data_IF_833835373601
#
_entry.id   IF_833835373601
#
_cell.length_a   1.000
_cell.length_b   1.000
_cell.length_c   1.000
_cell.angle_alpha   90.00
_cell.angle_beta   90.00
_cell.angle_gamma   90.00
#
_symmetry.space_group_name_H-M   'P 1'
#
loop_
_entity.id
_entity.type
_entity.pdbx_description
1 polymer ?
#
# COMPACT_ATOMS: atom_id res chain seq x y z
N UNK A 1 18.21 13.21 7.74
CA UNK A 1 16.81 12.29 7.13
C UNK A 1 16.93 10.73 7.44
N UNK A 2 16.16 10.39 8.54
CA UNK A 2 15.54 8.74 8.53
C UNK A 2 16.18 8.17 7.38
N UNK A 3 16.67 6.80 7.71
CA UNK A 3 16.03 6.21 6.54
C UNK A 3 15.20 5.08 6.37
N UNK A 4 14.87 4.38 5.27
CA UNK A 4 13.45 3.77 4.99
C UNK A 4 13.92 2.61 5.99
N UNK A 5 14.84 2.07 5.98
CA UNK A 5 14.57 1.07 7.14
C UNK A 5 14.39 1.87 8.86
N UNK A 6 14.54 2.77 9.22
CA UNK A 6 13.93 3.11 10.43
C UNK A 6 12.42 3.73 10.00
N UNK A 7 11.71 4.16 9.05
CA UNK A 7 10.37 4.37 8.72
C UNK A 7 9.66 2.99 8.83
N UNK A 8 10.06 1.90 8.62
CA UNK A 8 9.65 0.69 8.56
C UNK A 8 9.51 0.03 9.58
N UNK A 9 10.70 0.22 10.50
CA UNK A 9 10.64 -0.21 12.24
C UNK A 9 9.46 0.17 13.04
N UNK A 10 9.59 2.33 12.56
CA UNK A 10 8.51 2.60 13.08
C UNK A 10 6.99 2.86 12.60
N UNK A 11 6.65 2.17 11.68
CA UNK A 11 5.51 2.09 11.35
C UNK A 11 5.17 0.52 12.15
N UNK A 12 6.01 -0.51 12.15
CA UNK A 12 5.61 -2.00 12.96
C UNK A 12 5.83 -1.53 14.28
N UNK A 13 6.02 -0.70 14.72
CA UNK A 13 6.38 -0.62 16.33
C UNK A 13 4.44 0.54 16.61
N UNK A 14 4.25 1.27 15.52
CA UNK A 14 2.91 2.06 15.21
C UNK A 14 1.54 0.64 15.06
N UNK A 15 2.16 -0.43 14.18
CA UNK A 15 0.93 -1.15 14.14
C UNK A 15 1.11 -2.27 15.55
N UNK A 16 2.11 -2.36 15.93
CA UNK A 16 2.32 -3.28 17.77
C UNK A 16 1.32 -2.18 18.43
N UNK A 17 1.67 -1.14 18.96
CA UNK A 17 0.79 -0.45 19.65
C UNK A 17 -0.90 -0.13 19.27
N UNK A 18 -1.43 -0.24 17.86
CA UNK A 18 -2.05 -0.31 17.60
C UNK A 18 -3.16 -1.92 17.95
N UNK A 19 -2.43 -2.75 17.50
CA UNK A 19 -2.93 -4.01 18.13
C UNK A 19 -3.22 -3.99 19.95
N UNK A 20 -2.03 -3.93 20.50
CA UNK A 20 -2.25 -3.64 21.94
C UNK A 20 -3.38 -2.77 22.57
N UNK A 21 -3.90 -1.61 21.64
CA UNK A 21 -5.09 -0.60 22.44
C UNK A 21 -6.24 -0.93 21.94
N UNK A 22 -6.44 -1.80 20.12
CA UNK A 22 -7.67 -2.82 20.20
C UNK A 22 -7.82 -3.92 21.17
N UNK A 23 -6.61 -4.86 21.57
CA UNK A 23 -7.07 -5.58 22.47
C UNK A 23 -7.52 -5.06 23.91
N UNK A 24 -6.89 -3.88 24.15
CA UNK A 24 -7.43 -3.47 25.45
C UNK A 24 -8.77 -2.61 25.64
N UNK A 25 -9.14 -2.21 24.10
CA UNK A 25 -10.57 -1.69 23.83
C UNK A 25 -11.35 -2.67 24.03
N UNK A 26 -11.08 -4.03 23.52
CA UNK A 26 -12.25 -4.97 23.30
C UNK A 26 -12.18 -5.31 24.60
N UNK A 27 -11.51 -5.73 25.85
CA UNK A 27 -11.47 -6.03 26.83
C UNK A 27 -12.36 -5.05 27.75
N UNK A 28 -12.13 -3.24 27.59
CA UNK A 28 -12.81 -2.58 28.41
C UNK A 28 -13.88 -2.41 28.12
N UNK A 29 -14.11 -2.95 26.52
CA UNK A 29 -16.06 -2.80 25.78
C UNK A 29 -16.85 -4.28 26.95
N UNK A 30 -16.28 -5.45 26.77
CA UNK A 30 -16.98 -6.39 27.53
C UNK A 30 -17.06 -6.58 28.85
N UNK A 31 -16.19 -5.37 29.44
CA UNK A 31 -16.67 -4.90 31.10
C UNK A 31 -17.31 -3.48 31.10
N UNK A 32 -17.52 -2.72 29.90
CA UNK A 32 -18.62 -1.99 30.05
C UNK A 32 -19.95 -2.41 30.04
N UNK A 33 -21.03 -1.45 29.98
CA UNK A 33 -22.80 -1.34 29.89
C UNK A 33 -22.91 -1.70 28.37
N UNK A 34 -22.18 -1.04 27.65
CA UNK A 34 -22.53 -1.39 26.06
C UNK A 34 -21.96 -2.66 25.51
N UNK A 35 -21.44 -3.98 26.25
CA UNK A 35 -20.50 -5.22 25.89
C UNK A 35 -21.56 -6.19 25.14
N UNK A 36 -22.87 -5.48 25.22
CA UNK A 36 -24.50 -6.34 24.14
C UNK A 36 -24.30 -5.63 23.06
N UNK A 37 -23.54 -4.71 22.57
CA UNK A 37 -23.62 -3.64 21.73
C UNK A 37 -22.57 -4.32 20.77
N UNK A 38 -22.82 -4.98 19.11
CA UNK A 38 -21.13 -5.13 18.72
C UNK A 38 -20.65 -3.90 18.72
N UNK A 39 -19.21 -3.89 18.84
CA UNK A 39 -17.69 -2.55 18.66
C UNK A 39 -18.11 -2.21 17.51
N UNK A 40 -18.35 -2.57 16.62
CA UNK A 40 -18.44 -1.73 15.29
C UNK A 40 -19.52 -0.60 14.76
N UNK A 41 -20.70 -1.19 15.56
CA UNK A 41 -21.65 0.05 15.72
C UNK A 41 -21.49 0.79 16.23
N UNK A 42 -20.62 0.77 18.08
CA UNK A 42 -20.52 1.83 18.22
C UNK A 42 -19.37 2.92 18.31
N UNK A 43 -18.39 1.89 17.28
CA UNK A 43 -17.30 2.97 16.82
C UNK A 43 -18.12 3.45 15.41
N UNK A 44 -18.90 3.28 15.06
CA UNK A 44 -19.36 3.93 14.15
C UNK A 44 -20.92 5.03 14.09
N UNK A 45 -21.42 5.17 15.53
CA UNK A 45 -22.66 5.56 16.06
C UNK A 45 -21.24 6.72 16.94
N UNK A 46 -20.39 6.58 17.34
CA UNK A 46 -19.75 7.84 18.23
C UNK A 46 -19.42 8.49 17.21
N UNK A 47 -19.83 9.97 18.39
CA UNK A 47 -19.32 10.98 17.82
C UNK A 47 -18.31 11.44 18.71
N UNK A 48 -17.16 12.14 18.75
CA UNK A 48 -16.22 12.84 19.72
C UNK A 48 -16.90 14.06 20.45
N UNK A 49 -18.28 14.52 19.92
CA UNK A 49 -18.72 15.65 20.94
C UNK A 49 -19.93 14.60 22.16
N UNK A 50 -19.74 13.47 21.79
CA UNK A 50 -20.45 13.11 23.31
C UNK A 50 -20.04 13.04 24.77
N UNK A 51 -20.87 13.49 25.96
CA UNK A 51 -20.51 13.34 27.09
C UNK A 51 -19.95 11.53 27.69
N UNK A 52 -19.94 11.24 26.49
CA UNK A 52 -19.10 9.24 26.90
C UNK A 52 -17.58 9.41 26.75
N UNK A 53 -16.65 10.90 26.17
CA UNK A 53 -15.51 11.02 26.35
C UNK A 53 -14.65 10.52 27.57
N UNK A 54 -15.00 10.42 28.97
CA UNK A 54 -15.12 10.06 30.26
C UNK A 54 -14.35 8.97 30.55
N UNK A 55 -15.31 8.04 29.94
CA UNK A 55 -14.43 6.28 30.14
C UNK A 55 -13.53 6.32 30.12
N UNK A 56 -13.24 4.55 30.38
CA UNK A 56 -12.10 4.36 29.90
C UNK A 56 -12.10 3.62 28.90
N UNK A 57 -13.29 2.81 28.53
CA UNK A 57 -13.74 2.47 27.11
C UNK A 57 -13.09 3.42 25.73
N UNK A 58 -14.16 4.69 26.10
CA UNK A 58 -14.01 5.48 25.00
C UNK A 58 -12.85 6.37 24.82
N UNK A 59 -11.76 6.22 25.96
CA UNK A 59 -10.74 7.10 25.86
C UNK A 59 -9.78 5.95 25.23
N UNK A 60 -10.38 4.76 25.21
CA UNK A 60 -9.45 3.56 24.33
C UNK A 60 -9.60 3.20 23.14
N UNK A 61 -10.95 3.29 23.12
CA UNK A 61 -11.17 3.99 21.07
C UNK A 61 -10.72 5.67 20.51
N UNK A 62 -10.50 6.05 21.06
CA UNK A 62 -9.92 7.54 20.65
C UNK A 62 -8.25 6.99 20.17
N UNK A 63 -7.47 6.40 21.04
CA UNK A 63 -6.61 6.14 21.10
C UNK A 63 -6.59 4.91 19.83
N UNK A 64 -7.23 3.74 19.66
CA UNK A 64 -7.15 3.51 18.49
C UNK A 64 -7.90 3.97 17.29
N UNK A 65 -8.73 5.27 17.22
CA UNK A 65 -8.69 5.94 16.07
C UNK A 65 -7.14 6.75 15.71
N UNK A 66 -6.82 7.72 16.58
CA UNK A 66 -5.61 7.76 16.58
C UNK A 66 -4.43 6.90 15.99
N UNK A 67 -4.07 5.99 16.41
CA UNK A 67 -3.46 5.13 16.30
C UNK A 67 -3.42 4.53 14.71
N UNK A 68 -4.87 4.45 14.05
CA UNK A 68 -5.27 3.83 12.81
C UNK A 68 -5.01 5.14 11.63
N UNK A 69 -4.87 6.52 12.18
CA UNK A 69 -4.51 7.72 11.40
C UNK A 69 -3.06 7.95 11.35
N UNK A 70 -2.39 8.02 12.14
CA UNK A 70 -1.05 8.16 12.41
C UNK A 70 -0.53 6.65 11.23
N UNK A 71 -0.91 5.64 11.82
CA UNK A 71 -0.22 4.59 10.38
C UNK A 71 -0.68 4.79 9.41
N UNK A 72 -2.04 5.06 8.95
CA UNK A 72 -1.96 5.77 7.43
C UNK A 72 -1.56 7.12 6.91
N UNK A 73 -0.89 7.54 7.78
CA UNK A 73 -0.08 8.90 7.22
C UNK A 73 1.14 8.05 7.15
N UNK A 74 1.53 7.84 8.03
CA UNK A 74 2.78 6.70 7.57
C UNK A 74 3.15 5.59 6.74
N UNK A 75 2.49 5.18 6.48
CA UNK A 75 1.93 4.48 5.06
C UNK A 75 2.30 5.15 3.60
N UNK A 76 1.71 5.95 3.85
CA UNK A 76 1.61 7.35 2.66
C UNK A 76 2.90 8.17 2.51
N UNK A 77 3.45 8.25 3.26
CA UNK A 77 4.95 8.55 3.69
C UNK A 77 5.94 8.00 3.14
N UNK A 78 5.94 6.50 3.40
CA UNK A 78 6.62 5.58 3.39
C UNK A 78 6.71 5.08 1.70
N UNK A 79 5.80 5.20 1.17
CA UNK A 79 5.20 4.85 -0.52
C UNK A 79 5.89 5.68 -1.11
N UNK A 80 5.46 7.31 -0.78
CA UNK A 80 6.32 8.68 -1.04
C UNK A 80 7.89 8.15 -1.78
N UNK A 81 7.82 8.06 -0.56
CA UNK A 81 9.84 8.09 -0.08
C UNK A 81 10.47 6.83 -1.14
N UNK A 82 9.73 5.66 -1.19
CA UNK A 82 9.91 4.63 -2.14
C UNK A 82 9.55 4.93 -3.60
N UNK A 83 8.93 5.54 -4.41
CA UNK A 83 8.21 6.36 -5.25
C UNK A 83 9.59 7.16 -5.46
N UNK A 84 10.13 8.41 -4.66
CA UNK A 84 11.06 9.31 -5.29
C UNK A 84 12.44 8.31 -5.00
N UNK A 85 12.67 7.55 -4.50
CA UNK A 85 14.26 6.23 -4.59
C UNK A 85 14.18 5.30 -5.78
N UNK A 86 12.95 5.33 -6.41
CA UNK A 86 13.27 4.38 -7.80
C UNK A 86 14.08 5.21 -8.83
N UNK A 87 15.32 4.31 -9.25
CA UNK A 87 16.39 4.63 -10.19
C UNK A 87 15.92 4.84 -11.26
N UNK A 88 16.98 5.68 -12.45
CA UNK A 88 16.37 5.95 -13.85
C UNK A 88 16.65 4.73 -14.47
N UNK A 89 15.57 4.40 -15.28
CA UNK A 89 15.29 2.75 -16.02
C UNK A 89 14.42 1.68 -15.39
N UNK A 90 14.14 2.15 -13.95
CA UNK A 90 13.63 1.43 -13.24
C UNK A 90 11.76 1.61 -12.84
N UNK A 91 11.76 2.51 -13.50
CA UNK A 91 10.30 3.25 -13.53
C UNK A 91 9.55 2.84 -15.25
N UNK A 92 8.06 2.69 -14.40
CA UNK A 92 7.27 1.90 -15.57
C UNK A 92 6.65 3.22 -16.30
N UNK A 93 7.18 3.26 -17.34
CA UNK A 93 6.61 4.52 -18.41
C UNK A 93 5.25 5.07 -18.52
N UNK A 94 4.09 3.78 -18.02
CA UNK A 94 2.73 4.40 -17.68
C UNK A 94 2.33 4.86 -16.42
N UNK A 95 2.74 4.48 -15.29
CA UNK A 95 2.18 4.36 -13.99
C UNK A 95 3.52 4.95 -13.11
N UNK A 96 5.13 5.52 -13.38
CA UNK A 96 6.26 6.05 -13.02
C UNK A 96 6.62 5.42 -11.46
N UNK A 97 5.47 3.80 -11.91
CA UNK A 97 6.42 3.23 -10.14
C UNK A 97 6.90 2.29 -10.84
N UNK A 98 7.61 1.51 -9.75
CA UNK A 98 8.79 0.31 -9.98
C UNK A 98 8.11 -0.86 -11.21
N UNK A 99 8.98 -0.74 -12.11
CA UNK A 99 8.82 -1.37 -13.14
C UNK A 99 8.93 -3.03 -13.06
N UNK A 100 8.43 -3.63 -11.80
CA UNK A 100 8.03 -4.84 -11.46
C UNK A 100 6.82 -5.30 -10.70
N UNK A 101 6.33 -6.39 -11.31
CA UNK A 101 6.53 -7.31 -12.12
C UNK A 101 6.56 -6.70 -13.89
N UNK A 102 7.92 -7.22 -14.76
CA UNK A 102 8.27 -6.44 -15.78
C UNK A 102 7.53 -7.56 -17.03
N UNK A 103 6.91 -6.86 -17.95
CA UNK A 103 6.88 -7.79 -19.34
C UNK A 103 7.70 -6.88 -20.38
N UNK A 104 8.18 -8.05 -21.00
CA UNK A 104 8.76 -7.20 -22.31
C UNK A 104 7.69 -7.27 -23.47
N UNK A 105 7.70 -6.01 -24.29
CA UNK A 105 7.15 -6.13 -25.40
C UNK A 105 7.56 -6.61 -26.50
N UNK A 106 6.97 -6.99 -27.75
CA UNK A 106 8.07 -7.19 -28.90
C UNK A 106 9.01 -6.43 -29.51
N UNK A 107 9.01 -5.24 -29.22
CA UNK A 107 10.03 -4.12 -29.09
C UNK A 107 10.81 -4.47 -27.41
N UNK A 108 11.87 -3.80 -28.03
CA UNK A 108 13.07 -4.16 -26.41
C UNK A 108 12.42 -3.34 -25.10
N UNK A 109 11.53 -2.78 -25.29
CA UNK A 109 10.76 -1.63 -23.90
C UNK A 109 10.17 -2.48 -23.25
N UNK A 110 9.99 -2.57 -21.51
CA UNK A 110 9.30 -2.93 -20.95
C UNK A 110 8.32 -2.28 -20.19
N UNK A 111 6.89 -2.74 -19.27
CA UNK A 111 5.96 -2.00 -18.99
C UNK A 111 5.93 -3.24 -17.82
N UNK A 112 5.25 -2.46 -16.60
CA UNK A 112 4.96 -3.36 -15.54
C UNK A 112 3.91 -4.24 -15.56
N UNK A 113 3.17 -5.47 -15.12
CA UNK A 113 2.39 -6.20 -15.52
C UNK A 113 0.97 -5.81 -15.53
N UNK A 114 1.07 -4.74 -14.25
CA UNK A 114 -0.28 -4.04 -14.26
C UNK A 114 -0.76 -3.53 -15.28
N UNK A 115 0.60 -2.55 -16.02
CA UNK A 115 -0.15 -1.58 -16.90
C UNK A 115 0.08 -2.19 -18.60
N UNK A 116 0.44 -3.13 -18.39
CA UNK A 116 0.12 -4.15 -19.66
C UNK A 116 -0.53 -4.82 -19.63
N UNK A 117 -1.45 -5.28 -18.65
CA UNK A 117 -2.90 -5.62 -18.57
C UNK A 117 -4.21 -4.75 -18.89
N UNK A 118 -3.47 -3.59 -18.20
CA UNK A 118 -4.79 -2.58 -18.71
C UNK A 118 -4.54 -2.08 -19.82
N UNK A 119 -3.39 -1.88 -20.82
CA UNK A 119 -3.07 -1.46 -22.59
C UNK A 119 -3.98 -2.84 -23.10
N UNK A 120 -3.39 -3.96 -22.50
CA UNK A 120 -4.23 -5.26 -23.68
C UNK A 120 -5.84 -5.19 -23.40
N UNK A 121 -6.24 -4.90 -22.46
CA UNK A 121 -7.78 -5.00 -22.42
C UNK A 121 -8.08 -3.63 -22.78
N UNK A 122 -7.11 -2.60 -22.91
CA UNK A 122 -8.10 -1.22 -23.67
C UNK A 122 -7.77 -1.15 -24.87
N UNK A 123 -6.92 -1.92 -26.04
CA UNK A 123 -6.96 -1.86 -27.10
C UNK A 123 -7.34 -3.51 -27.68
N UNK A 124 -8.33 -3.90 -27.65
CA UNK A 124 -8.92 -5.18 -27.84
C UNK A 124 -7.79 -6.51 -28.12
N UNK A 125 -6.85 -6.79 -27.07
CA UNK A 125 -5.65 -7.71 -27.17
C UNK A 125 -4.73 -7.24 -28.02
N UNK A 126 -4.27 -6.27 -28.14
CA UNK A 126 -3.32 -5.78 -28.75
C UNK A 126 -2.38 -4.22 -27.16
N UNK A 127 -1.54 -4.54 -27.65
CA UNK A 127 -0.78 -3.70 -26.91
C UNK A 127 0.39 -2.38 -27.60
N UNK A 128 0.27 -1.16 -27.51
CA UNK A 128 0.73 -0.47 -28.25
C UNK A 128 2.28 0.39 -27.58
N UNK A 129 3.00 0.23 -27.79
CA UNK A 129 4.28 0.58 -26.93
C UNK A 129 4.31 1.74 -26.87
N UNK A 130 4.40 2.22 -25.67
CA UNK A 130 4.16 3.61 -24.61
C UNK A 130 5.29 4.33 -25.45
N UNK A 131 6.46 3.87 -25.80
CA UNK A 131 8.12 3.94 -25.67
C UNK A 131 8.02 4.64 -27.23
N UNK A 132 7.91 3.29 -28.14
CA UNK A 132 8.12 3.65 -29.36
C UNK A 132 6.84 2.94 -30.35
N UNK A 133 5.71 2.90 -29.89
CA UNK A 133 4.13 2.80 -30.71
C UNK A 133 4.56 1.26 -31.60
N UNK A 134 5.74 0.20 -31.19
CA UNK A 134 5.64 -0.89 -31.97
C UNK A 134 4.25 -1.56 -31.43
N UNK A 135 3.52 -2.40 -32.07
CA UNK A 135 2.42 -3.17 -31.80
C UNK A 135 3.13 -4.71 -30.52
N UNK A 136 2.55 -4.88 -29.93
CA UNK A 136 2.57 -6.27 -28.96
C UNK A 136 1.10 -6.93 -29.30
N UNK A 137 1.05 -7.95 -30.32
CA UNK A 137 -0.38 -9.14 -30.31
C UNK A 137 -0.38 -10.12 -29.65
N UNK A 138 0.63 -10.54 -28.87
CA UNK A 138 0.84 -11.56 -27.50
C UNK A 138 -0.11 -11.02 -26.22
N UNK A 139 -0.65 -12.51 -25.73
CA UNK A 139 -1.62 -12.18 -24.53
C UNK A 139 -0.40 -11.88 -23.87
N UNK A 140 -1.02 -11.38 -22.74
CA UNK A 140 0.36 -10.83 -21.56
C UNK A 140 0.79 -12.20 -21.04
N UNK A 141 -0.19 -13.32 -20.34
CA UNK A 141 0.85 -14.76 -20.27
C UNK A 141 1.98 -14.58 -21.00
N UNK A 142 2.21 -14.74 -22.32
CA UNK A 142 2.98 -14.70 -23.13
C UNK A 142 4.36 -14.02 -23.60
N UNK A 143 4.03 -13.06 -22.66
CA UNK A 143 5.27 -11.54 -22.77
C UNK A 143 6.21 -12.27 -21.73
N UNK A 144 7.18 -12.09 -22.17
CA UNK A 144 8.28 -12.67 -20.83
C UNK A 144 8.64 -11.95 -20.41
N UNK A 145 9.21 -11.93 -19.02
CA UNK A 145 9.80 -11.12 -17.85
C UNK A 145 10.96 -10.25 -18.65
N UNK A 146 11.87 -9.38 -18.02
CA UNK A 146 12.96 -8.60 -18.29
C UNK A 146 13.45 -9.43 -16.33
N UNK A 147 13.84 -10.41 -17.01
CA UNK A 147 15.15 -10.97 -15.64
C UNK A 147 16.33 -9.88 -15.33
N UNK A 148 16.88 -9.36 -16.05
CA UNK A 148 18.08 -8.41 -15.85
C UNK A 148 17.60 -7.44 -15.28
N UNK A 149 16.58 -6.67 -15.69
CA UNK A 149 15.88 -5.39 -15.03
C UNK A 149 15.13 -6.08 -13.12
N UNK A 150 14.61 -7.24 -13.47
CA UNK A 150 13.75 -7.38 -12.07
C UNK A 150 15.38 -7.64 -10.88
N UNK A 151 16.30 -8.18 -11.18
CA UNK A 151 17.84 -8.70 -10.31
C UNK A 151 18.08 -7.00 -10.36
N UNK A 152 18.25 -5.71 -11.07
CA UNK A 152 18.47 -4.69 -10.89
C UNK A 152 17.77 -3.94 -9.75
N UNK A 153 16.53 -4.19 -10.08
CA UNK A 153 15.61 -3.38 -8.68
C UNK A 153 15.42 -4.58 -7.76
N UNK A 154 15.68 -5.55 -7.54
CA UNK A 154 15.85 -6.42 -6.68
C UNK A 154 17.06 -6.13 -5.18
N UNK A 155 18.20 -6.09 -6.53
CA UNK A 155 19.58 -5.27 -5.44
C UNK A 155 19.66 -4.08 -4.97
N UNK A 156 18.62 -2.88 -5.80
CA UNK A 156 18.66 -1.87 -5.24
C UNK A 156 17.50 -1.83 -4.44
N UNK A 157 16.59 -2.46 -3.93
CA UNK A 157 15.55 -2.51 -2.49
C UNK A 157 16.38 -3.23 -1.47
N UNK A 158 17.34 -3.95 -1.41
CA UNK A 158 18.05 -4.81 -0.79
C UNK A 158 19.09 -4.29 0.15
N UNK A 159 19.71 -3.09 -0.87
CA UNK A 159 20.48 -2.23 -0.14
C UNK A 159 20.19 -1.33 0.47
#
# INVERSE_FOLDING_TARGET
MPSTATDKRRLQDLKSKLRTAQNVTTALHADSDLATYPLEIIYNGWSESSLQRNTDFFKSMQVVKDLKEKIQIKEKELESRERENIPRGCECPVCYNWLSPSRKLDCPHSVCLRCVQTLYNAAENSITCPECRAITSKPVNELPPNVALERAIESHRTN
#
